data_IF_622546345374
#
_entry.id   IF_622546345374
#
_cell.length_a   1.000
_cell.length_b   1.000
_cell.length_c   1.000
_cell.angle_alpha   90.00
_cell.angle_beta   90.00
_cell.angle_gamma   90.00
#
_symmetry.space_group_name_H-M   'P 1'
#
loop_
_entity.id
_entity.type
_entity.pdbx_description
1 polymer ?
#
# COMPACT_ATOMS: atom_id res chain seq x y z
N UNK A 1 2.46 16.12 7.26
CA UNK A 1 1.84 14.56 7.59
C UNK A 1 1.24 13.97 6.35
N UNK A 2 1.69 13.03 6.00
CA UNK A 2 0.74 12.42 5.06
C UNK A 2 0.70 11.45 5.52
N UNK A 3 -0.60 11.14 5.95
CA UNK A 3 -1.52 10.19 6.14
C UNK A 3 -1.59 8.72 5.23
N UNK A 4 -1.00 8.71 4.15
CA UNK A 4 -1.01 7.93 3.10
C UNK A 4 -0.49 6.79 3.22
N UNK A 5 0.09 6.29 4.07
CA UNK A 5 0.60 4.90 4.18
C UNK A 5 0.20 4.28 5.69
N UNK A 6 -0.74 5.03 6.23
CA UNK A 6 -1.70 4.92 7.01
C UNK A 6 -3.03 4.21 6.04
N UNK A 7 -3.76 5.08 5.09
CA UNK A 7 -4.84 4.75 4.63
C UNK A 7 -4.21 3.74 3.36
N UNK A 8 -3.00 3.17 2.87
CA UNK A 8 -2.40 2.23 2.25
C UNK A 8 -2.52 1.29 2.87
N UNK A 9 -2.01 0.70 4.12
CA UNK A 9 -2.02 0.01 5.56
C UNK A 9 -3.27 -0.27 5.62
N UNK A 10 -4.70 0.58 5.41
CA UNK A 10 -5.87 0.38 5.79
C UNK A 10 -6.41 -0.61 4.74
N UNK A 11 -6.19 -0.16 3.62
CA UNK A 11 -6.47 -1.36 2.31
C UNK A 11 -6.05 -2.43 2.08
N UNK A 12 -4.85 -2.71 2.39
CA UNK A 12 -4.32 -3.39 2.43
C UNK A 12 -4.59 -4.73 3.62
N UNK A 13 -4.79 -4.21 4.83
CA UNK A 13 -5.50 -4.94 5.61
C UNK A 13 -7.08 -5.13 5.54
N UNK A 14 -7.33 -4.57 4.69
CA UNK A 14 -9.37 -4.76 4.18
C UNK A 14 -9.53 -4.02 5.03
N UNK A 15 -9.56 -2.78 6.36
CA UNK A 15 -10.14 -2.35 6.68
C UNK A 15 -11.03 -1.11 6.22
N UNK A 16 -10.65 -0.87 4.86
CA UNK A 16 -11.36 -0.06 3.98
C UNK A 16 -11.88 -0.60 2.73
N UNK A 17 -12.59 -0.33 2.32
CA UNK A 17 -13.52 -1.25 0.93
C UNK A 17 -12.35 -0.28 0.02
N UNK A 18 -11.97 -1.08 -0.83
CA UNK A 18 -11.75 -0.18 -2.38
C UNK A 18 -13.09 0.15 -3.58
N UNK A 19 -12.90 1.72 -3.44
CA UNK A 19 -14.06 2.50 -3.97
C UNK A 19 -13.99 2.54 -5.34
N UNK A 20 -14.92 1.65 -5.58
CA UNK A 20 -14.95 1.70 -7.49
C UNK A 20 -16.24 2.70 -7.94
N UNK A 21 -15.52 4.10 -7.96
CA UNK A 21 -16.60 4.99 -8.52
C UNK A 21 -16.85 5.22 -10.06
N UNK A 22 -16.26 4.37 -10.76
CA UNK A 22 -16.40 5.38 -12.36
C UNK A 22 -14.71 4.09 -12.82
N UNK A 23 -14.56 4.43 -13.96
CA UNK A 23 -13.74 3.38 -15.24
C UNK A 23 -12.57 4.92 -15.58
N UNK A 24 -11.11 4.35 -15.81
CA UNK A 24 -10.26 5.31 -16.92
C UNK A 24 -10.09 4.33 -17.81
N UNK A 25 -10.82 4.89 -19.13
CA UNK A 25 -10.62 4.43 -20.45
C UNK A 25 -9.50 4.74 -21.22
N UNK A 26 -8.96 3.62 -21.66
CA UNK A 26 -7.93 4.25 -22.58
C UNK A 26 -8.78 3.51 -24.16
N UNK A 27 -8.54 4.68 -25.47
CA UNK A 27 -9.47 4.45 -26.92
C UNK A 27 -8.04 4.43 -27.84
N UNK A 28 -8.38 4.05 -28.82
CA UNK A 28 -7.67 3.68 -29.93
C UNK A 28 -7.39 4.66 -30.41
N UNK A 29 -6.71 6.16 -29.87
CA UNK A 29 -6.54 7.00 -30.12
C UNK A 29 -5.31 7.44 -29.04
N UNK A 30 -5.02 6.33 -28.07
CA UNK A 30 -4.11 6.65 -27.04
C UNK A 30 -4.82 7.71 -26.02
N UNK A 31 -5.75 8.09 -26.06
CA UNK A 31 -6.47 9.05 -25.07
C UNK A 31 -7.09 8.17 -23.47
N UNK A 32 -6.54 8.43 -22.45
CA UNK A 32 -7.17 8.10 -21.18
C UNK A 32 -8.35 8.94 -20.81
N UNK A 33 -9.65 8.83 -20.49
CA UNK A 33 -10.66 9.64 -19.77
C UNK A 33 -11.38 8.91 -18.72
N UNK A 34 -11.80 9.58 -18.02
CA UNK A 34 -12.49 9.09 -16.90
C UNK A 34 -13.95 9.16 -17.33
N UNK A 35 -14.69 7.78 -16.66
CA UNK A 35 -16.03 7.85 -16.82
C UNK A 35 -17.26 7.44 -15.49
N UNK A 36 -17.76 7.97 -15.06
CA UNK A 36 -18.68 6.94 -13.78
C UNK A 36 -19.38 5.96 -14.47
N UNK A 37 -19.35 5.50 -16.08
CA UNK A 37 -19.76 4.47 -16.51
C UNK A 37 -18.96 3.99 -17.03
N UNK A 38 -19.41 2.14 -17.35
CA UNK A 38 -18.73 1.72 -18.18
C UNK A 38 -19.30 2.34 -19.70
N UNK A 39 -17.81 1.83 -20.33
CA UNK A 39 -18.28 1.79 -21.63
C UNK A 39 -19.32 0.83 -22.86
N UNK A 40 -20.09 1.08 -23.45
CA UNK A 40 -20.37 -0.15 -24.14
C UNK A 40 -19.96 -0.72 -25.06
N UNK A 41 -19.11 -0.44 -25.35
CA UNK A 41 -17.44 -1.02 -26.79
C UNK A 41 -16.49 -1.20 -25.28
N UNK A 42 -15.47 -2.06 -25.61
CA UNK A 42 -13.92 -2.21 -24.98
C UNK A 42 -14.00 -3.18 -24.33
N UNK A 43 -13.38 -3.67 -23.79
CA UNK A 43 -12.94 -4.85 -23.00
C UNK A 43 -12.88 -3.89 -21.59
N UNK A 44 -13.73 -4.30 -20.16
CA UNK A 44 -13.62 -4.22 -18.93
C UNK A 44 -12.90 -4.89 -17.93
N UNK A 45 -11.77 -4.17 -17.37
CA UNK A 45 -10.91 -4.74 -16.56
C UNK A 45 -11.32 -4.54 -15.34
N UNK A 46 -11.78 -5.91 -14.48
CA UNK A 46 -12.30 -5.45 -12.57
C UNK A 46 -11.45 -5.66 -11.87
N UNK A 47 -11.24 -5.40 -10.85
CA UNK A 47 -10.20 -5.88 -9.82
C UNK A 47 -10.23 -7.40 -9.89
N UNK A 48 -11.07 -8.11 -10.08
CA UNK A 48 -10.83 -9.66 -10.04
C UNK A 48 -10.44 -10.02 -11.57
N UNK A 49 -10.44 -9.46 -12.68
CA UNK A 49 -9.75 -10.15 -13.61
C UNK A 49 -8.25 -9.33 -13.94
N UNK A 50 -8.15 -8.32 -13.26
CA UNK A 50 -6.66 -7.35 -13.03
C UNK A 50 -5.66 -8.43 -12.09
N UNK A 51 -6.21 -8.91 -10.81
CA UNK A 51 -5.51 -10.05 -10.23
C UNK A 51 -5.09 -11.37 -10.56
N UNK A 52 -6.40 -11.67 -11.40
CA UNK A 52 -6.14 -12.80 -11.95
C UNK A 52 -5.20 -12.62 -13.25
N UNK A 53 -5.16 -11.83 -13.70
CA UNK A 53 -4.15 -11.50 -15.16
C UNK A 53 -2.54 -11.39 -14.23
N UNK A 54 -2.45 -10.74 -13.41
CA UNK A 54 -1.05 -10.88 -12.43
C UNK A 54 -0.57 -12.07 -11.67
N UNK A 55 -1.88 -12.79 -11.69
CA UNK A 55 -1.30 -14.53 -11.21
C UNK A 55 -1.02 -15.19 -12.51
N UNK A 56 -1.83 -14.92 -13.45
CA UNK A 56 -1.71 -15.75 -14.71
C UNK A 56 -0.10 -15.40 -15.50
N UNK A 57 0.17 -14.26 -15.28
CA UNK A 57 1.78 -13.57 -16.27
C UNK A 57 3.14 -14.28 -15.36
N UNK A 58 2.32 -14.09 -13.85
CA UNK A 58 3.57 -14.76 -12.80
C UNK A 58 3.72 -15.92 -12.90
N UNK A 59 3.07 -16.76 -13.33
CA UNK A 59 2.99 -18.08 -13.69
C UNK A 59 4.08 -18.76 -15.02
N UNK A 60 3.81 -18.14 -15.92
CA UNK A 60 4.37 -17.96 -16.92
C UNK A 60 5.79 -17.33 -17.06
N UNK A 61 6.14 -16.48 -15.91
CA UNK A 61 7.51 -16.23 -15.44
C UNK A 61 8.50 -17.42 -14.44
N UNK A 62 7.35 -17.72 -13.62
CA UNK A 62 8.03 -18.89 -12.78
C UNK A 62 8.34 -20.75 -13.72
N UNK A 63 7.52 -20.99 -14.96
CA UNK A 63 7.75 -21.77 -15.42
C UNK A 63 8.99 -21.42 -16.62
N UNK A 64 8.70 -20.52 -17.18
CA UNK A 64 9.99 -20.07 -18.00
C UNK A 64 11.32 -19.85 -17.15
N UNK A 65 11.60 -19.38 -15.73
CA UNK A 65 12.49 -19.34 -15.38
C UNK A 65 12.96 -20.93 -15.06
N UNK A 66 11.97 -22.08 -14.43
CA UNK A 66 12.37 -22.67 -13.72
C UNK A 66 12.77 -24.14 -15.29
N UNK A 67 12.56 -23.82 -16.26
CA UNK A 67 13.01 -24.09 -17.15
C UNK A 67 14.79 -24.14 -17.72
N UNK A 68 14.94 -23.08 -17.06
CA UNK A 68 16.49 -22.17 -17.66
C UNK A 68 17.30 -22.97 -16.44
N UNK A 69 18.49 -23.10 -17.01
CA UNK A 69 19.85 -23.06 -16.44
C UNK A 69 19.79 -22.42 -14.86
N UNK A 70 19.23 -21.30 -14.43
CA UNK A 70 18.99 -20.43 -13.53
C UNK A 70 18.70 -20.83 -12.54
N UNK A 71 17.20 -21.84 -12.69
CA UNK A 71 16.96 -22.46 -11.60
C UNK A 71 17.53 -23.37 -10.33
N UNK A 72 18.71 -22.66 -9.96
CA UNK A 72 19.61 -23.44 -8.47
C UNK A 72 19.05 -22.46 -7.45
N UNK A 73 18.87 -23.36 -6.25
CA UNK A 73 19.16 -22.66 -5.40
C UNK A 73 18.21 -20.89 -5.26
N UNK A 74 16.72 -21.49 -5.59
CA UNK A 74 16.13 -20.06 -5.70
C UNK A 74 16.00 -19.76 -3.79
N UNK A 75 15.60 -18.99 -3.41
CA UNK A 75 15.37 -18.47 -2.19
C UNK A 75 14.37 -17.28 -1.81
N UNK A 76 14.34 -15.93 -3.36
CA UNK A 76 13.39 -15.10 -2.54
C UNK A 76 12.56 -15.06 -4.13
N UNK A 77 11.37 -14.65 -4.18
CA UNK A 77 10.89 -14.09 -5.17
C UNK A 77 9.67 -12.85 -4.31
N UNK A 78 9.72 -11.83 -5.37
CA UNK A 78 8.77 -10.90 -4.59
C UNK A 78 8.11 -10.29 -5.88
N UNK A 79 6.87 -10.03 -5.58
CA UNK A 79 5.58 -9.58 -6.77
C UNK A 79 6.07 -8.03 -6.19
N UNK A 80 6.80 -6.76 -6.68
CA UNK A 80 7.02 -5.58 -6.50
C UNK A 80 5.65 -4.37 -7.40
N UNK A 81 4.97 -4.02 -6.46
CA UNK A 81 4.54 -2.69 -6.81
C UNK A 81 4.52 -1.70 -6.44
N UNK A 82 4.42 -0.54 -7.14
CA UNK A 82 5.70 0.59 -6.69
C UNK A 82 4.38 1.97 -6.70
N UNK A 83 4.89 3.21 -6.03
CA UNK A 83 4.23 4.32 -6.40
C UNK A 83 4.27 5.04 -7.21
N UNK A 84 4.75 4.35 -8.63
CA UNK A 84 4.66 4.40 -10.07
C UNK A 84 3.72 4.00 -10.65
N UNK A 85 2.83 2.74 -10.49
CA UNK A 85 2.07 1.90 -10.94
C UNK A 85 2.64 1.29 -11.58
N UNK A 86 4.04 0.68 -11.19
CA UNK A 86 4.64 -0.34 -12.20
C UNK A 86 4.66 -1.83 -11.38
N UNK A 87 4.88 -2.56 -12.21
CA UNK A 87 4.57 -3.79 -11.85
C UNK A 87 6.47 -4.62 -12.13
N UNK A 88 6.68 -5.39 -11.05
CA UNK A 88 7.84 -6.23 -11.02
C UNK A 88 7.97 -6.93 -10.19
N UNK A 89 8.46 -8.43 -11.20
CA UNK A 89 8.70 -9.40 -10.90
C UNK A 89 10.01 -9.75 -10.38
N UNK A 90 10.34 -9.89 -9.22
CA UNK A 90 12.10 -10.05 -8.62
C UNK A 90 12.51 -11.83 -8.26
N UNK A 91 13.28 -11.94 -8.71
CA UNK A 91 13.51 -13.19 -7.98
C UNK A 91 14.96 -13.55 -7.87
N UNK A 92 15.45 -13.99 -6.75
CA UNK A 92 17.35 -14.25 -6.51
C UNK A 92 17.49 -15.90 -6.13
N UNK A 93 18.58 -16.14 -6.62
CA UNK A 93 19.19 -17.16 -6.29
C UNK A 93 20.86 -17.28 -5.18
N UNK A 94 21.33 -18.27 -4.54
CA UNK A 94 22.15 -17.72 -3.40
C UNK A 94 23.70 -17.75 -4.08
N UNK A 95 23.51 -18.03 -5.33
CA UNK A 95 24.87 -18.31 -5.95
C UNK A 95 24.65 -16.57 -6.27
N UNK A 96 23.86 -16.56 -7.07
CA UNK A 96 24.04 -14.16 -7.82
C UNK A 96 23.98 -13.49 -6.26
N UNK A 97 23.28 -13.99 -5.00
CA UNK A 97 23.24 -13.05 -3.97
C UNK A 97 25.26 -13.06 -3.58
N UNK A 98 25.71 -14.60 -3.19
CA UNK A 98 27.25 -14.25 -2.70
C UNK A 98 27.85 -13.74 -3.79
N UNK A 99 27.57 -13.37 -5.28
CA UNK A 99 27.91 -12.12 -6.28
C UNK A 99 28.08 -11.32 -5.86
N UNK A 100 27.13 -10.93 -5.39
CA UNK A 100 26.33 -9.30 -5.26
C UNK A 100 27.32 -9.03 -3.91
N UNK A 101 26.93 -9.98 -2.65
CA UNK A 101 27.75 -9.59 -1.53
C UNK A 101 28.93 -9.70 -1.71
N UNK A 102 30.26 -10.46 -2.40
CA UNK A 102 31.37 -10.12 -2.38
C UNK A 102 31.55 -8.76 -3.10
N UNK A 103 30.70 -7.99 -4.26
CA UNK A 103 31.36 -6.84 -4.38
C UNK A 103 31.04 -5.41 -3.23
N UNK A 104 29.93 -5.56 -2.91
CA UNK A 104 29.42 -5.40 -1.44
C UNK A 104 30.78 -4.99 -0.71
N UNK A 105 31.19 -6.40 -0.10
CA UNK A 105 32.17 -6.45 0.90
C UNK A 105 33.65 -6.13 0.14
N UNK A 106 34.08 -5.98 -1.35
CA UNK A 106 35.38 -5.57 -1.57
C UNK A 106 35.03 -3.99 -1.51
N UNK A 107 34.23 -3.41 -1.21
CA UNK A 107 34.21 -2.19 -1.34
C UNK A 107 33.81 -1.10 0.14
N UNK A 108 33.27 -1.81 0.96
CA UNK A 108 33.02 -1.76 2.18
C UNK A 108 32.47 -2.46 3.30
N UNK A 109 33.32 -2.32 4.54
CA UNK A 109 33.37 -3.38 5.62
C UNK A 109 31.92 -3.51 6.39
N UNK A 110 31.06 -2.52 6.36
CA UNK A 110 29.70 -3.01 6.71
C UNK A 110 29.19 -4.06 6.35
N UNK A 111 28.98 -4.69 5.12
CA UNK A 111 28.54 -5.87 4.40
C UNK A 111 29.40 -7.05 5.35
N UNK A 112 30.12 -6.89 6.34
CA UNK A 112 30.57 -7.97 6.95
C UNK A 112 29.65 -8.12 8.03
N UNK A 113 28.74 -7.32 8.86
CA UNK A 113 27.80 -7.44 9.78
C UNK A 113 26.59 -7.90 9.35
N UNK A 114 25.99 -8.72 10.49
CA UNK A 114 24.88 -9.32 9.60
C UNK A 114 23.56 -9.23 9.02
N UNK A 115 23.46 -7.43 9.84
CA UNK A 115 22.26 -7.05 9.45
C UNK A 115 22.08 -6.49 7.89
N UNK A 116 23.71 -5.94 7.82
CA UNK A 116 24.03 -5.22 6.35
C UNK A 116 23.89 -6.65 5.06
N UNK A 117 24.20 -7.75 5.77
CA UNK A 117 24.10 -9.21 5.06
C UNK A 117 22.46 -9.20 4.57
N UNK A 118 21.94 -9.61 5.44
CA UNK A 118 20.28 -9.42 5.06
C UNK A 118 19.94 -8.56 4.34
N UNK A 119 19.92 -7.24 4.69
CA UNK A 119 19.18 -6.02 4.36
C UNK A 119 19.53 -5.80 2.49
N UNK A 120 20.58 -6.38 1.94
CA UNK A 120 21.37 -6.80 1.09
C UNK A 120 20.79 -8.13 0.40
N UNK A 121 20.39 -9.01 1.04
CA UNK A 121 19.88 -10.60 0.79
C UNK A 121 18.23 -10.46 -0.06
N UNK A 122 18.06 -9.37 0.60
CA UNK A 122 15.98 -8.91 0.41
C UNK A 122 16.08 -7.88 -0.10
N UNK A 123 16.90 -6.99 -0.25
CA UNK A 123 16.96 -5.76 -1.44
C UNK A 123 16.16 -5.75 -2.81
N UNK A 124 15.17 -6.03 -3.04
CA UNK A 124 14.66 -6.10 -4.56
C UNK A 124 15.70 -5.14 -5.48
N UNK A 125 16.03 -4.29 -5.34
CA UNK A 125 17.06 -3.89 -6.29
C UNK A 125 18.53 -4.03 -6.46
N UNK A 126 19.18 -5.17 -5.44
CA UNK A 126 20.04 -5.64 -5.60
C UNK A 126 19.81 -7.02 -6.32
N UNK A 127 18.56 -7.65 -6.63
CA UNK A 127 18.29 -8.90 -7.26
C UNK A 127 18.77 -8.76 -8.66
N UNK A 128 18.84 -10.07 -8.99
CA UNK A 128 20.03 -10.42 -10.62
C UNK A 128 18.75 -10.38 -11.59
N UNK A 129 17.75 -11.11 -11.18
CA UNK A 129 16.37 -11.55 -12.04
C UNK A 129 15.24 -10.37 -11.22
N UNK A 130 15.04 -9.92 -12.90
CA UNK A 130 14.15 -9.12 -12.84
C UNK A 130 13.02 -8.67 -13.93
N UNK A 131 11.86 -9.50 -14.10
CA UNK A 131 10.99 -9.94 -14.91
C UNK A 131 10.19 -8.56 -14.87
N UNK A 132 9.33 -8.12 -15.95
CA UNK A 132 8.39 -7.24 -16.53
C UNK A 132 7.23 -7.87 -16.90
N UNK A 133 6.51 -7.03 -17.49
CA UNK A 133 4.98 -7.33 -18.62
C UNK A 133 5.84 -8.12 -19.76
N UNK A 134 6.11 -7.73 -20.30
CA UNK A 134 6.90 -8.40 -21.36
C UNK A 134 7.23 -10.00 -21.32
N UNK A 135 7.76 -10.05 -19.73
CA UNK A 135 7.85 -11.93 -19.45
C UNK A 135 6.95 -12.14 -19.32
N UNK A 136 5.45 -11.78 -18.58
CA UNK A 136 4.12 -12.71 -18.58
C UNK A 136 3.24 -12.90 -19.28
N UNK A 137 4.05 -13.46 -20.77
CA UNK A 137 3.26 -13.65 -22.16
C UNK A 137 2.02 -13.00 -22.43
N UNK A 138 0.62 -13.49 -22.81
CA UNK A 138 -0.04 -12.65 -23.14
C UNK A 138 -1.19 -11.45 -22.38
N UNK A 139 -0.85 -12.27 -20.99
CA UNK A 139 -1.53 -11.07 -19.23
C UNK A 139 -0.64 -10.03 -19.15
N UNK A 140 0.67 -10.49 -19.88
CA UNK A 140 1.38 -9.10 -19.86
C UNK A 140 0.83 -7.77 -20.40
N UNK A 141 0.23 -8.30 -21.14
CA UNK A 141 -0.81 -6.52 -22.02
C UNK A 141 -1.52 -5.96 -21.09
N UNK A 142 -2.59 -6.55 -20.30
CA UNK A 142 -3.58 -5.86 -19.08
C UNK A 142 -2.01 -4.85 -17.90
N UNK A 143 -1.18 -5.66 -18.00
CA UNK A 143 -0.23 -4.84 -16.85
C UNK A 143 0.73 -3.77 -17.67
N UNK A 144 0.94 -3.61 -19.23
CA UNK A 144 1.11 -2.72 -19.88
C UNK A 144 0.26 -1.50 -20.07
N UNK A 145 -1.10 -1.89 -20.11
CA UNK A 145 -2.27 -1.12 -19.90
C UNK A 145 -3.00 -0.23 -19.42
N UNK A 146 -2.63 -1.24 -17.90
CA UNK A 146 -2.31 -0.33 -16.85
C UNK A 146 -1.58 0.36 -16.66
N UNK A 147 -0.19 0.27 -16.51
CA UNK A 147 0.78 1.45 -16.45
C UNK A 147 0.50 2.60 -17.32
N UNK A 148 0.19 2.53 -18.85
CA UNK A 148 0.19 3.54 -19.51
C UNK A 148 -1.63 4.06 -19.19
N UNK A 149 -2.29 3.63 -18.78
CA UNK A 149 -3.39 4.45 -17.85
C UNK A 149 -3.17 5.07 -16.93
N UNK A 150 -2.38 4.62 -15.95
CA UNK A 150 -2.07 5.18 -14.59
C UNK A 150 -0.86 6.17 -14.61
N UNK A 151 -0.07 6.42 -15.65
CA UNK A 151 0.97 7.16 -15.78
C UNK A 151 0.13 8.77 -15.96
N UNK A 152 -0.64 8.21 -17.04
CA UNK A 152 -1.94 9.95 -17.48
C UNK A 152 -3.05 9.59 -16.21
N UNK A 153 -3.39 9.09 -15.81
CA UNK A 153 -4.72 9.14 -14.98
C UNK A 153 -4.64 10.17 -14.00
N UNK A 154 -3.51 10.35 -13.41
CA UNK A 154 -2.98 11.50 -12.14
C UNK A 154 -3.61 12.95 -13.00
N UNK A 155 -3.65 13.20 -14.29
CA UNK A 155 -3.69 14.52 -14.47
C UNK A 155 -4.86 14.70 -15.27
N UNK A 156 -6.18 13.82 -15.06
CA UNK A 156 -7.23 13.68 -15.81
C UNK A 156 -8.14 14.06 -14.52
N UNK A 157 -8.68 15.29 -14.77
CA UNK A 157 -9.84 15.55 -13.65
C UNK A 157 -11.07 14.74 -14.24
N UNK A 158 -11.82 14.33 -12.75
CA UNK A 158 -12.66 13.60 -12.22
C UNK A 158 -14.28 14.55 -12.28
N UNK A 159 -14.03 15.98 -12.68
CA UNK A 159 -15.46 16.69 -12.49
C UNK A 159 -16.04 16.75 -14.01
N UNK A 160 -15.09 16.42 -14.92
CA UNK A 160 -16.06 16.31 -16.18
C UNK A 160 -15.79 15.29 -16.91
N UNK A 161 -16.43 13.81 -16.54
CA UNK A 161 -16.85 12.85 -16.89
C UNK A 161 -16.96 12.52 -18.15
N UNK A 162 -17.23 13.24 -19.18
CA UNK A 162 -17.22 13.06 -20.63
C UNK A 162 -17.12 14.16 -21.54
N UNK A 163 -16.01 15.07 -21.60
CA UNK A 163 -15.57 15.71 -22.72
C UNK A 163 -15.43 15.15 -23.79
N UNK A 164 -16.01 15.88 -24.54
CA UNK A 164 -15.87 15.40 -26.36
C UNK A 164 -14.53 14.70 -26.81
N UNK A 165 -14.74 13.42 -26.54
CA UNK A 165 -13.22 12.63 -27.01
C UNK A 165 -13.33 11.77 -27.94
N UNK A 166 -12.89 12.00 -28.58
CA UNK A 166 -12.24 11.20 -30.73
C UNK A 166 -11.70 10.29 -30.16
N UNK A 167 -12.92 8.73 -29.98
CA UNK A 167 -12.12 7.75 -30.49
C UNK A 167 -12.82 6.02 -29.75
N UNK A 168 -12.30 5.18 -30.31
CA UNK A 168 -13.27 3.98 -29.54
C UNK A 168 -12.90 3.73 -28.70
N UNK A 169 -13.63 3.41 -27.27
CA UNK A 169 -13.15 2.96 -26.31
C UNK A 169 -12.34 1.32 -26.47
N UNK A 170 -11.19 0.84 -25.92
CA UNK A 170 -10.36 0.20 -26.38
C UNK A 170 -10.35 -1.03 -25.04
N UNK A 171 -9.98 -0.35 -23.74
CA UNK A 171 -10.17 -1.21 -22.16
C UNK A 171 -10.40 -0.12 -21.35
N UNK A 172 -11.06 -0.20 -20.73
CA UNK A 172 -11.98 0.50 -19.40
C UNK A 172 -11.03 -0.66 -18.16
N UNK A 173 -10.74 0.08 -16.83
CA UNK A 173 -10.11 -0.46 -15.76
C UNK A 173 -10.99 0.36 -14.73
N UNK A 174 -11.38 -0.45 -13.59
CA UNK A 174 -12.07 0.19 -12.77
C UNK A 174 -11.49 0.92 -11.75
N UNK A 175 -12.04 2.12 -11.57
CA UNK A 175 -10.89 3.34 -10.81
C UNK A 175 -9.95 2.88 -9.33
N UNK A 176 -10.99 2.31 -8.94
CA UNK A 176 -10.60 1.09 -7.88
C UNK A 176 -8.92 0.75 -8.11
N UNK A 177 -8.89 0.05 -9.27
CA UNK A 177 -7.65 -0.44 -9.05
C UNK A 177 -6.61 0.30 -9.72
N UNK A 178 -6.50 1.71 -10.41
CA UNK A 178 -5.58 2.73 -10.80
C UNK A 178 -5.22 3.79 -9.02
N UNK A 179 -6.53 4.03 -8.48
CA UNK A 179 -6.26 4.73 -7.39
C UNK A 179 -5.90 4.06 -6.11
N UNK A 180 -4.84 3.01 -6.07
CA UNK A 180 -4.07 2.48 -5.13
C UNK A 180 -5.11 0.90 -5.31
N UNK A 181 -5.87 0.36 -5.61
CA UNK A 181 -6.13 -0.82 -5.32
C UNK A 181 -4.83 -1.79 -5.92
N UNK A 182 -4.00 -1.56 -6.78
CA UNK A 182 -3.23 -2.29 -7.56
C UNK A 182 -2.24 -2.97 -6.11
N UNK A 183 -1.69 -2.18 -5.75
CA UNK A 183 -1.12 -2.74 -4.64
C UNK A 183 -2.11 -4.44 -3.43
N UNK A 184 -3.50 -3.72 -3.47
CA UNK A 184 -4.01 -5.05 -3.19
C UNK A 184 -4.23 -6.28 -3.94
N UNK A 185 -4.45 -6.03 -5.50
CA UNK A 185 -4.28 -6.68 -6.70
C UNK A 185 -2.69 -7.49 -6.87
N UNK A 186 -1.64 -7.16 -5.89
CA UNK A 186 -0.18 -7.57 -6.23
C UNK A 186 -0.37 -8.32 -4.94
N UNK A 187 -0.92 -8.21 -3.58
CA UNK A 187 -0.94 -8.78 -2.50
C UNK A 187 -1.85 -9.97 -2.79
N UNK A 188 -2.73 -9.79 -2.98
CA UNK A 188 -3.50 -11.14 -3.64
C UNK A 188 -3.45 -11.82 -4.89
N UNK A 189 -2.68 -11.35 -6.04
CA UNK A 189 -2.26 -12.10 -6.51
C UNK A 189 -0.66 -13.32 -5.86
N UNK A 190 -0.26 -12.26 -5.23
CA UNK A 190 1.01 -13.22 -4.44
C UNK A 190 0.13 -14.65 -3.50
N UNK A 191 -0.59 -13.89 -2.58
CA UNK A 191 -1.19 -15.25 -2.21
C UNK A 191 -1.93 -15.92 -2.58
N UNK A 192 -2.35 -15.93 -3.60
CA UNK A 192 -3.15 -16.50 -4.64
C UNK A 192 -2.21 -17.42 -5.19
N UNK A 193 -0.75 -17.06 -5.67
CA UNK A 193 0.26 -18.10 -6.47
C UNK A 193 0.94 -18.75 -4.88
N UNK A 194 0.96 -18.60 -4.17
CA UNK A 194 1.18 -19.54 -2.85
C UNK A 194 0.55 -20.53 -2.47
N UNK A 195 -1.24 -19.88 -2.49
CA UNK A 195 -2.37 -21.29 -2.37
C UNK A 195 -2.04 -22.20 -3.40
N UNK A 196 -1.45 -21.80 -4.60
CA UNK A 196 -2.26 -23.15 -5.45
C UNK A 196 -0.78 -23.48 -5.94
N UNK A 197 0.41 -23.55 -4.88
CA UNK A 197 1.53 -23.80 -4.42
C UNK A 197 2.54 -23.96 -6.07
N UNK A 198 2.50 -22.35 -6.77
CA UNK A 198 2.33 -22.47 -8.01
C UNK A 198 4.39 -22.40 -8.04
N UNK A 199 4.78 -21.60 -6.95
CA UNK A 199 6.31 -21.87 -6.38
C UNK A 199 7.42 -23.28 -6.48
N UNK A 200 6.07 -24.20 -6.39
CA UNK A 200 6.96 -25.47 -5.68
C UNK A 200 7.97 -26.06 -6.68
N UNK A 201 8.21 -25.53 -7.92
CA UNK A 201 9.32 -25.74 -9.16
C UNK A 201 10.65 -24.81 -8.68
N UNK A 202 10.34 -24.00 -8.05
CA UNK A 202 11.72 -23.22 -7.54
C UNK A 202 11.85 -23.33 -6.10
N UNK A 203 10.67 -23.82 -5.13
CA UNK A 203 11.38 -24.01 -3.61
C UNK A 203 12.27 -25.08 -3.61
N UNK A 204 13.93 -24.61 -3.88
CA UNK A 204 15.03 -25.24 -3.24
C UNK A 204 15.61 -25.61 -2.34
N UNK A 205 15.15 -24.09 -1.59
CA UNK A 205 15.85 -23.80 0.19
C UNK A 205 14.94 -24.00 0.82
N UNK A 206 15.56 -24.12 2.17
CA UNK A 206 15.07 -24.22 3.50
C UNK A 206 14.62 -22.90 3.94
N UNK A 207 14.76 -21.60 3.83
CA UNK A 207 14.28 -20.28 4.01
C UNK A 207 13.87 -19.82 2.28
N UNK A 208 13.00 -20.34 1.65
CA UNK A 208 12.61 -20.35 0.47
C UNK A 208 11.21 -19.26 0.82
N UNK A 209 11.33 -17.80 -0.06
CA UNK A 209 10.06 -17.36 0.51
C UNK A 209 9.54 -16.17 -0.64
N UNK A 210 8.40 -16.09 -0.52
CA UNK A 210 7.49 -15.29 -2.06
C UNK A 210 7.09 -14.70 -1.31
N UNK A 211 7.07 -13.26 -1.56
CA UNK A 211 5.93 -11.96 -0.95
C UNK A 211 5.49 -10.99 -2.53
N UNK A 212 5.02 -10.67 -1.62
CA UNK A 212 4.53 -8.95 -2.25
C UNK A 212 5.23 -7.85 -1.73
N UNK A 213 5.55 -6.75 -2.27
CA UNK A 213 5.91 -5.61 -1.55
C UNK A 213 5.10 -4.40 -2.52
N UNK A 214 5.45 -3.19 -1.71
CA UNK A 214 5.19 -1.48 -2.11
C UNK A 214 6.01 -0.77 -1.89
N UNK A 215 7.22 -1.04 -1.63
CA UNK A 215 8.17 -0.14 -1.90
C UNK A 215 8.37 0.95 -0.38
N UNK A 216 7.74 0.71 -0.10
CA UNK A 216 7.89 1.47 1.62
C UNK A 216 8.24 0.24 2.56
N UNK A 217 9.31 -0.07 3.06
CA UNK A 217 9.90 -0.68 4.04
C UNK A 217 8.93 -1.05 5.36
N UNK A 218 8.73 -0.09 5.63
CA UNK A 218 7.76 0.07 6.89
C UNK A 218 6.53 -0.73 6.78
N UNK A 219 5.55 -0.82 5.66
CA UNK A 219 4.63 -1.42 5.42
C UNK A 219 5.01 -2.63 4.75
N UNK A 220 5.73 -2.98 4.01
CA UNK A 220 6.44 -4.23 3.44
C UNK A 220 6.53 -5.04 4.92
N UNK A 221 7.82 -4.67 5.73
CA UNK A 221 8.04 -5.36 6.48
C UNK A 221 6.46 -5.57 7.97
N UNK A 222 6.10 -4.49 8.30
CA UNK A 222 5.00 -4.28 8.91
C UNK A 222 4.01 -5.13 8.59
N UNK A 223 3.85 -4.85 7.51
CA UNK A 223 2.06 -6.02 7.21
C UNK A 223 2.21 -6.49 5.99
N UNK A 224 2.85 -6.17 4.85
CA UNK A 224 2.40 -7.10 3.34
C UNK A 224 2.97 -8.41 3.30
N UNK A 225 4.72 -8.48 3.92
CA UNK A 225 5.07 -9.60 3.79
C UNK A 225 5.23 -10.55 5.00
N UNK A 226 4.58 -10.48 6.11
CA UNK A 226 3.82 -10.88 6.67
C UNK A 226 2.32 -11.39 6.47
N UNK A 227 1.51 -11.12 5.43
CA UNK A 227 0.70 -11.48 4.94
C UNK A 227 1.19 -12.39 3.62
N UNK A 228 1.86 -12.49 3.37
CA UNK A 228 2.53 -14.13 2.02
C UNK A 228 3.79 -14.63 3.13
N UNK A 229 4.18 -14.17 4.20
CA UNK A 229 5.35 -15.52 4.13
C UNK A 229 5.00 -15.91 5.45
N UNK A 230 5.18 -17.30 6.30
CA UNK A 230 4.61 -17.81 7.31
C UNK A 230 5.09 -17.27 8.52
N UNK A 231 4.86 -17.20 9.70
CA UNK A 231 5.07 -16.23 10.83
C UNK A 231 6.80 -16.40 11.31
N UNK A 232 6.68 -18.64 11.45
CA UNK A 232 7.97 -18.71 12.02
C UNK A 232 9.37 -18.41 11.02
N UNK A 233 8.80 -18.73 9.36
CA UNK A 233 9.70 -18.64 8.60
C UNK A 233 10.39 -16.79 8.16
N UNK A 234 9.36 -15.76 8.55
CA UNK A 234 9.50 -14.78 8.21
C UNK A 234 10.47 -14.44 9.38
N UNK A 235 10.32 -14.22 10.92
CA UNK A 235 11.34 -14.50 12.19
C UNK A 235 12.44 -15.04 11.67
N UNK A 236 12.75 -16.22 11.16
CA UNK A 236 13.51 -17.00 10.86
C UNK A 236 14.89 -16.27 9.67
N UNK A 237 14.17 -15.58 8.88
CA UNK A 237 14.97 -14.73 7.76
C UNK A 237 14.83 -13.66 8.44
N UNK A 238 14.35 -12.82 8.78
CA UNK A 238 14.32 -11.65 9.80
C UNK A 238 14.45 -11.64 11.01
N UNK A 239 15.49 -11.89 11.85
CA UNK A 239 15.57 -12.39 13.38
C UNK A 239 15.93 -10.97 13.85
N UNK A 240 15.83 -9.39 13.45
CA UNK A 240 16.03 -8.81 14.32
C UNK A 240 14.61 -7.39 14.83
N UNK A 241 13.55 -8.26 13.39
CA UNK A 241 12.06 -8.11 13.63
C UNK A 241 11.28 -8.31 14.57
N UNK A 242 11.83 -9.58 14.83
CA UNK A 242 11.19 -10.79 16.21
C UNK A 242 11.52 -9.86 17.24
N UNK A 243 12.65 -9.11 18.16
CA UNK A 243 12.99 -8.72 18.93
C UNK A 243 12.42 -6.74 18.74
N UNK A 244 12.62 -6.22 17.75
CA UNK A 244 12.01 -5.01 17.44
C UNK A 244 10.60 -5.40 18.05
N UNK A 245 9.45 -5.99 17.43
CA UNK A 245 7.99 -6.64 17.74
C UNK A 245 7.68 -7.02 18.99
N UNK A 246 8.95 -7.47 19.93
CA UNK A 246 8.40 -7.70 21.24
C UNK A 246 8.65 -6.49 22.33
N UNK A 247 10.00 -5.59 21.55
CA UNK A 247 9.86 -4.19 22.58
C UNK A 247 8.96 -3.40 22.06
N UNK A 248 8.52 -2.89 20.84
CA UNK A 248 7.09 -2.66 20.39
C UNK A 248 5.99 -2.66 21.46
N UNK A 249 5.82 -4.62 21.76
CA UNK A 249 4.31 -4.37 21.98
C UNK A 249 4.81 -3.83 24.01
N UNK A 250 6.01 -4.46 24.56
CA UNK A 250 6.17 -3.85 25.64
C UNK A 250 5.93 -2.13 25.71
N UNK A 251 6.28 -1.13 24.98
CA UNK A 251 6.47 0.21 24.72
C UNK A 251 5.04 0.46 24.62
N UNK A 252 4.25 -0.28 23.95
CA UNK A 252 2.72 -0.48 23.92
C UNK A 252 2.03 -0.57 25.09
N UNK A 253 2.28 -1.42 25.47
CA UNK A 253 1.85 -1.68 27.39
C UNK A 253 1.80 -0.58 28.09
N UNK A 254 2.55 0.51 28.03
CA UNK A 254 2.83 1.54 28.74
C UNK A 254 1.55 2.31 28.44
N UNK A 255 1.85 2.45 27.03
CA UNK A 255 0.52 3.39 26.62
C UNK A 255 -0.93 3.04 27.18
N UNK A 256 -0.72 2.07 27.32
CA UNK A 256 -2.63 1.66 27.18
C UNK A 256 -2.84 2.77 28.17
N UNK A 257 -2.89 2.98 29.29
CA UNK A 257 -3.02 3.91 30.60
C UNK A 257 -3.10 4.54 30.11
N UNK A 258 -2.90 5.97 29.24
CA UNK A 258 -3.33 6.44 28.66
C UNK A 258 -4.95 7.49 28.13
N UNK A 259 -5.15 8.87 28.56
CA UNK A 259 -6.59 9.08 28.47
C UNK A 259 -6.46 9.20 26.66
N UNK A 260 -7.87 8.76 26.23
CA UNK A 260 -7.93 9.69 24.53
C UNK A 260 -7.36 10.78 24.31
N UNK A 261 -7.18 11.83 25.32
CA UNK A 261 -6.34 12.76 24.75
C UNK A 261 -5.29 12.79 25.24
N UNK A 262 -4.77 11.90 25.72
CA UNK A 262 -3.22 11.95 26.23
C UNK A 262 -2.62 10.96 24.90
N UNK A 263 -3.48 10.54 24.60
CA UNK A 263 -2.95 8.94 23.54
C UNK A 263 -2.89 9.77 21.82
N UNK A 264 -4.22 10.84 21.80
CA UNK A 264 -3.77 11.86 20.66
C UNK A 264 -3.17 12.64 20.43
N UNK A 265 -2.31 13.02 21.94
CA UNK A 265 -1.54 13.95 21.62
C UNK A 265 0.37 13.57 22.03
N UNK A 266 0.41 12.53 22.58
CA UNK A 266 1.06 11.65 22.70
C UNK A 266 1.68 10.90 20.50
N UNK A 267 0.49 10.65 19.97
CA UNK A 267 0.72 9.80 18.82
C UNK A 267 1.01 11.01 17.49
N UNK A 268 0.15 12.30 17.60
CA UNK A 268 0.15 13.21 17.28
C UNK A 268 1.51 14.04 16.93
N UNK A 269 2.70 14.32 18.14
CA UNK A 269 3.91 15.03 18.26
C UNK A 269 4.77 13.42 17.57
N UNK A 270 4.46 12.54 18.46
CA UNK A 270 5.14 11.35 17.50
C UNK A 270 5.52 11.42 16.29
N UNK A 271 4.11 11.61 15.38
CA UNK A 271 4.42 11.89 13.77
C UNK A 271 4.47 13.39 13.48
N UNK A 272 4.41 14.20 13.89
CA UNK A 272 5.12 15.60 13.69
C UNK A 272 6.58 15.80 13.99
N UNK A 273 7.21 15.00 14.84
CA UNK A 273 8.61 15.22 15.28
C UNK A 273 9.36 14.82 13.71
N UNK A 274 10.48 14.36 13.88
CA UNK A 274 11.53 13.17 13.28
C UNK A 274 11.37 11.94 13.23
N UNK A 275 10.28 12.02 12.55
CA UNK A 275 9.29 10.48 12.67
C UNK A 275 10.17 9.26 12.94
N UNK A 276 11.76 9.06 12.00
CA UNK A 276 12.49 8.27 12.70
C UNK A 276 13.58 7.64 13.79
N UNK A 277 12.79 8.73 14.36
CA UNK A 277 13.24 8.38 15.85
C UNK A 277 12.43 8.43 16.74
N UNK A 278 11.45 8.16 16.86
CA UNK A 278 10.36 8.03 17.66
C UNK A 278 9.33 6.62 17.31
N UNK A 279 9.03 5.93 18.44
CA UNK A 279 7.75 4.52 17.83
C UNK A 279 6.44 5.70 17.11
N UNK A 280 6.22 4.81 16.45
CA UNK A 280 6.48 2.99 15.85
C UNK A 280 7.99 2.63 15.22
N UNK A 281 8.07 3.89 14.59
CA UNK A 281 9.07 3.67 13.31
C UNK A 281 9.95 3.43 13.75
N UNK A 282 10.89 3.54 15.24
CA UNK A 282 12.36 2.67 15.36
C UNK A 282 12.25 1.10 15.59
N UNK A 283 10.73 0.50 15.63
CA UNK A 283 10.38 -0.69 15.52
C UNK A 283 10.37 -1.16 13.95
N UNK A 284 10.20 -0.75 13.03
CA UNK A 284 10.03 -0.96 11.89
C UNK A 284 8.54 -1.29 11.63
N UNK A 285 7.52 -0.51 12.18
CA UNK A 285 6.22 -0.75 11.95
C UNK A 285 6.04 0.65 11.36
N UNK A 286 4.91 0.84 10.39
CA UNK A 286 3.80 1.97 9.47
C UNK A 286 3.44 2.95 10.48
N UNK A 287 2.60 3.83 10.06
CA UNK A 287 1.97 4.99 10.57
C UNK A 287 0.84 4.19 11.06
N UNK A 288 0.13 3.62 10.54
CA UNK A 288 -0.96 2.95 10.80
C UNK A 288 -1.02 2.44 12.31
N UNK A 289 -0.08 1.55 12.44
CA UNK A 289 0.14 1.40 13.76
C UNK A 289 0.04 2.37 15.17
N UNK A 290 0.00 3.50 14.75
CA UNK A 290 -0.33 4.90 15.65
C UNK A 290 -2.16 5.00 15.99
N UNK A 291 -2.12 4.67 14.42
CA UNK A 291 -4.27 4.29 15.00
C UNK A 291 -4.67 3.53 15.29
N UNK A 292 -3.90 2.20 14.84
CA UNK A 292 -4.15 1.03 15.54
C UNK A 292 -4.55 1.05 16.91
N UNK A 293 -3.31 1.57 17.85
CA UNK A 293 -3.22 1.86 18.98
C UNK A 293 -4.33 2.64 19.39
N UNK A 294 -4.76 3.50 18.68
CA UNK A 294 -6.23 4.58 19.32
C UNK A 294 -7.44 3.63 19.52
N UNK A 295 -7.20 2.49 18.53
CA UNK A 295 -8.69 1.49 18.00
C UNK A 295 -9.28 1.48 19.32
N UNK A 296 -8.85 1.04 20.65
CA UNK A 296 -9.69 1.14 21.91
C UNK A 296 -10.31 1.73 22.08
N UNK A 297 -10.28 3.56 21.77
CA UNK A 297 -11.11 4.43 22.90
C UNK A 297 -12.72 4.12 22.16
N UNK A 298 -12.56 3.23 20.89
CA UNK A 298 -13.77 3.33 20.31
C UNK A 298 -15.10 4.97 20.11
N UNK A 299 -15.93 4.89 20.38
CA UNK A 299 -16.95 6.14 19.78
C UNK A 299 -16.65 7.03 20.71
N UNK A 300 -15.35 7.23 22.13
CA UNK A 300 -14.86 8.11 22.48
C UNK A 300 -13.55 9.49 22.00
N UNK A 301 -12.90 7.82 20.89
CA UNK A 301 -11.98 8.56 20.11
C UNK A 301 -12.51 9.55 19.20
N UNK A 302 -13.87 8.88 18.44
CA UNK A 302 -14.35 9.57 17.57
C UNK A 302 -14.83 10.90 18.08
N UNK A 303 -15.64 10.65 18.82
CA UNK A 303 -15.91 12.33 19.96
C UNK A 303 -14.57 12.90 19.80
N UNK A 304 -14.17 12.85 19.96
CA UNK A 304 -12.95 13.86 20.42
C UNK A 304 -12.38 14.56 19.13
N UNK A 305 -12.03 13.45 18.37
CA UNK A 305 -11.33 13.47 17.08
C UNK A 305 -12.58 14.90 16.45
N UNK A 306 -13.98 14.59 16.38
CA UNK A 306 -15.03 15.19 15.77
C UNK A 306 -15.31 17.29 16.55
N UNK A 307 -14.81 16.62 18.09
CA UNK A 307 -14.81 18.26 18.79
C UNK A 307 -13.24 18.87 18.11
N UNK A 308 -12.13 18.21 17.60
CA UNK A 308 -11.29 18.98 17.26
C UNK A 308 -11.48 19.48 15.92
N UNK A 309 -12.42 18.49 15.27
CA UNK A 309 -12.25 18.98 13.41
C UNK A 309 -13.38 20.13 13.60
N UNK A 310 -14.36 20.06 14.73
CA UNK A 310 -15.10 21.09 14.71
C UNK A 310 -14.68 22.29 14.97
N UNK A 311 -13.75 22.93 15.61
CA UNK A 311 -12.58 23.62 16.30
C UNK A 311 -11.98 24.32 14.86
N UNK A 312 -11.65 23.47 14.23
CA UNK A 312 -10.53 23.60 12.84
C UNK A 312 -11.32 23.94 12.13
N UNK A 313 -12.57 23.39 11.62
CA UNK A 313 -13.47 24.13 10.33
C UNK A 313 -14.06 25.48 10.70
N UNK A 314 -14.15 25.86 11.83
CA UNK A 314 -14.51 27.26 12.41
C UNK A 314 -13.69 28.35 12.04
N UNK A 315 -12.50 27.81 11.51
CA UNK A 315 -11.23 28.77 11.12
C UNK A 315 -11.42 29.29 9.89
N UNK A 316 -10.76 30.69 9.14
CA UNK A 316 -10.97 31.32 8.19
C UNK A 316 -9.98 31.01 7.12
N UNK A 317 -9.32 30.29 7.52
CA UNK A 317 -8.18 30.01 6.93
C UNK A 317 -7.24 28.77 7.40
N UNK A 318 -6.80 27.98 6.08
CA UNK A 318 -6.37 26.55 7.08
C UNK A 318 -4.83 26.76 6.49
N UNK A 319 -3.80 26.98 7.76
CA UNK A 319 -2.40 26.92 7.62
C UNK A 319 -1.26 25.55 7.48
N UNK A 320 -0.57 25.09 7.12
CA UNK A 320 0.12 23.92 6.49
C UNK A 320 -0.21 22.66 7.85
N UNK A 321 0.15 23.66 9.36
CA UNK A 321 -0.03 22.52 10.58
C UNK A 321 -1.10 22.46 10.40
N UNK A 322 -2.69 22.97 10.31
CA UNK A 322 -4.10 22.93 10.94
C UNK A 322 -4.17 22.19 9.62
N UNK A 323 -4.23 21.60 8.67
CA UNK A 323 -3.91 21.15 7.59
C UNK A 323 -3.52 19.62 8.06
N UNK A 324 -2.79 19.13 8.86
CA UNK A 324 -2.20 18.01 9.01
C UNK A 324 -2.64 17.49 10.37
N UNK A 325 -3.31 18.72 10.94
CA UNK A 325 -4.45 18.13 12.01
C UNK A 325 -5.40 17.68 11.33
N UNK A 326 -5.94 18.29 10.73
CA UNK A 326 -7.65 17.97 9.67
C UNK A 326 -7.15 16.57 9.20
N UNK A 327 -6.05 15.99 8.44
CA UNK A 327 -6.03 15.20 8.11
C UNK A 327 -5.50 13.57 9.36
N UNK A 328 -5.06 14.09 10.37
CA UNK A 328 -4.70 13.08 11.46
C UNK A 328 -6.26 12.56 12.02
N UNK A 329 -7.10 13.60 12.30
CA UNK A 329 -8.30 13.52 13.25
C UNK A 329 -9.23 12.52 12.36
N UNK A 330 -9.23 13.20 10.91
CA UNK A 330 -9.97 12.17 9.75
C UNK A 330 -9.26 10.73 9.50
N UNK A 331 -8.06 10.31 9.13
CA UNK A 331 -7.62 9.15 9.58
C UNK A 331 -8.06 8.25 10.99
N UNK A 332 -7.93 8.92 11.83
CA UNK A 332 -8.57 8.49 13.52
C UNK A 332 -9.58 7.97 13.87
N UNK A 333 -10.70 8.55 12.62
CA UNK A 333 -12.29 8.45 12.81
C UNK A 333 -11.96 6.82 11.96
N UNK A 334 -11.16 6.44 11.41
CA UNK A 334 -11.28 5.08 10.36
C UNK A 334 -11.20 4.32 11.52
N UNK A 335 -10.09 4.47 12.37
CA UNK A 335 -9.98 3.44 13.36
C UNK A 335 -11.13 3.65 14.70
N UNK A 336 -12.26 4.10 14.91
CA UNK A 336 -12.83 4.71 16.00
C UNK A 336 -13.70 3.53 15.93
N UNK A 337 -13.88 2.52 15.22
CA UNK A 337 -15.19 1.82 14.77
C UNK A 337 -16.17 2.29 14.26
N UNK A 338 -18.08 2.15 14.18
CA UNK A 338 -19.04 2.70 14.16
C UNK A 338 -19.64 3.79 14.68
N UNK A 339 -19.26 4.77 14.11
CA UNK A 339 -19.93 5.64 14.67
C UNK A 339 -21.27 5.70 14.72
N UNK A 340 -21.92 6.76 15.70
CA UNK A 340 -23.20 6.77 15.69
C UNK A 340 -24.18 7.69 15.13
N UNK A 341 -25.61 8.12 15.04
CA UNK A 341 -25.96 8.89 14.21
C UNK A 341 -25.93 10.12 14.12
N UNK A 342 -25.76 10.16 15.64
CA UNK A 342 -24.91 11.94 16.00
C UNK A 342 -23.78 12.09 15.52
N UNK A 343 -23.13 11.29 15.30
CA UNK A 343 -21.42 11.70 14.91
C UNK A 343 -21.11 11.18 13.81
N UNK A 344 -21.98 10.89 12.98
CA UNK A 344 -22.38 10.71 11.63
C UNK A 344 -23.06 12.25 11.20
N UNK A 345 -23.45 12.24 11.68
CA UNK A 345 -24.62 13.77 11.18
C UNK A 345 -23.05 14.81 11.69
N UNK A 346 -22.48 15.10 12.11
CA UNK A 346 -21.39 15.71 12.69
C UNK A 346 -20.10 15.78 11.60
N UNK A 347 -19.84 14.48 11.20
CA UNK A 347 -19.16 14.51 10.36
C UNK A 347 -19.33 15.29 8.33
N UNK A 348 -20.53 14.97 8.40
CA UNK A 348 -21.60 15.94 7.42
C UNK A 348 -21.35 17.44 7.59
N UNK A 349 -21.65 17.93 8.58
CA UNK A 349 -21.68 19.46 8.71
C UNK A 349 -20.49 19.61 8.97
N UNK A 350 -19.35 18.51 9.27
CA UNK A 350 -18.09 19.15 8.94
C UNK A 350 -17.24 19.34 7.87
N UNK A 351 -17.92 18.03 7.09
CA UNK A 351 -17.41 17.73 5.24
C UNK A 351 -17.64 19.49 4.96
N UNK A 352 -19.24 19.67 4.83
CA UNK A 352 -19.81 21.00 4.40
C UNK A 352 -18.72 22.22 4.60
N UNK A 353 -18.24 22.26 6.15
CA UNK A 353 -17.97 23.55 6.07
C UNK A 353 -16.20 23.54 6.21
N UNK A 354 -15.39 22.54 5.42
CA UNK A 354 -14.60 22.47 5.50
C UNK A 354 -14.09 22.83 3.75
N UNK A 355 -15.22 22.10 2.69
CA UNK A 355 -15.10 22.34 1.45
C UNK A 355 -15.45 23.65 1.00
N UNK A 356 -15.84 24.71 1.84
CA UNK A 356 -15.99 26.11 1.65
C UNK A 356 -14.94 27.06 2.38
N UNK A 357 -13.83 25.99 3.28
CA UNK A 357 -13.12 26.65 3.51
C UNK A 357 -11.76 27.24 2.79
N UNK A 358 -11.08 26.01 2.51
CA UNK A 358 -10.33 25.78 1.07
C UNK A 358 -10.48 24.46 0.33
N UNK A 359 -10.17 24.82 -1.38
CA UNK A 359 -10.12 23.98 -2.33
C UNK A 359 -8.89 22.88 -1.66
N UNK A 360 -7.94 22.81 -1.00
CA UNK A 360 -7.16 21.73 -0.39
C UNK A 360 -8.02 20.86 0.05
N UNK A 361 -9.27 21.29 1.09
CA UNK A 361 -9.63 20.34 1.83
C UNK A 361 -10.92 19.15 1.21
N UNK A 362 -11.02 19.16 0.26
CA UNK A 362 -12.12 19.34 -0.96
C UNK A 362 -12.21 17.57 -0.68
N UNK A 363 -10.94 17.21 -0.65
CA UNK A 363 -10.72 15.53 -0.42
C UNK A 363 -11.27 14.96 0.95
N UNK A 364 -10.25 15.62 1.95
CA UNK A 364 -10.92 15.62 3.00
C UNK A 364 -12.25 15.75 3.74
N UNK A 365 -13.14 16.64 3.20
CA UNK A 365 -14.46 16.76 3.32
C UNK A 365 -15.26 15.28 3.09
N UNK A 366 -14.60 14.57 1.23
CA UNK A 366 -15.75 13.53 0.39
C UNK A 366 -15.19 12.49 1.75
N UNK A 367 -14.21 12.20 2.15
CA UNK A 367 -13.37 11.20 3.22
C UNK A 367 -14.30 11.45 4.21
N UNK A 368 -14.76 12.46 5.20
CA UNK A 368 -15.69 12.61 5.98
C UNK A 368 -17.05 12.16 5.81
N UNK A 369 -17.27 12.64 4.69
CA UNK A 369 -18.80 12.47 3.83
C UNK A 369 -18.78 10.48 4.15
N UNK A 370 -17.78 9.99 3.58
CA UNK A 370 -17.69 8.44 3.34
C UNK A 370 -17.64 7.77 4.36
N UNK A 371 -17.35 8.46 5.50
CA UNK A 371 -17.45 7.66 6.75
C UNK A 371 -18.82 7.87 7.82
N UNK A 372 -19.29 9.19 6.72
CA UNK A 372 -20.92 9.16 7.88
C UNK A 372 -22.28 8.22 7.39
N UNK A 373 -21.46 7.26 6.09
CA UNK A 373 -22.59 6.16 5.58
C UNK A 373 -22.39 5.03 6.17
#
# INVERSE_FOLDING_TARGET
MYTYYSMLGRLLDERTPLKSEGYYILNDKDQVIYSTKPPIQGEIVTIESFTNALVEGCKQIVHSFAASPENKEVYAINLYADEHKSFYFYMNTLGRFNETLCKYQSNNQEYFERNHIISLKYNCGDFDFQFWQEHMGEYGKYIALFEKIGYTASDISKDDPIGNVEGVPVVAFETAIIDNGYYVCALKAMQKLIAEKAFAVLDKTEDFIAYASTGNDYIDYGMVMRKTIDQELFYRVFPDLNELDTQFEEAMKQNMNLSVTDSIAFWSEAIEKDYRLEPPFTYSKSEMEVFVQLEQFGNILAKECLDKLTELARLNSIDMKSYKWVTFYIEALHFAGKLTEDQAEQCKKIAVRLAEVDNDLIDSAKELEALAR
#
